data_IF_148545635759
#
_entry.id   IF_148545635759
#
_cell.length_a   1.000
_cell.length_b   1.000
_cell.length_c   1.000
_cell.angle_alpha   90.00
_cell.angle_beta   90.00
_cell.angle_gamma   90.00
#
_symmetry.space_group_name_H-M   'P 1'
#
loop_
_entity.id
_entity.type
_entity.pdbx_description
1 polymer ?
#
# COMPACT_ATOMS: atom_id res chain seq x y z
N UNK A 1 16.03 6.62 -53.37
CA UNK A 1 16.34 5.42 -52.80
C UNK A 1 16.57 5.35 -51.11
N UNK A 2 17.60 7.20 -50.45
CA UNK A 2 18.12 7.06 -49.17
C UNK A 2 17.04 8.05 -48.68
N UNK A 3 15.86 8.69 -49.30
CA UNK A 3 14.58 9.10 -48.29
C UNK A 3 13.43 8.32 -48.30
N UNK A 4 13.44 7.06 -48.49
CA UNK A 4 12.23 6.13 -47.76
C UNK A 4 12.84 5.68 -46.69
N UNK A 5 13.59 5.32 -46.69
CA UNK A 5 14.61 4.52 -45.06
C UNK A 5 14.59 5.83 -44.37
N UNK A 6 14.60 6.25 -44.05
CA UNK A 6 14.26 7.82 -42.90
C UNK A 6 12.79 7.53 -42.36
N UNK A 7 12.09 7.58 -43.46
CA UNK A 7 10.32 7.82 -43.46
C UNK A 7 10.29 6.57 -42.45
N UNK A 8 10.50 5.43 -42.58
CA UNK A 8 10.38 4.25 -41.79
C UNK A 8 10.89 4.32 -40.43
N UNK A 9 12.23 4.44 -40.14
CA UNK A 9 12.99 4.79 -38.74
C UNK A 9 12.08 5.75 -38.07
N UNK A 10 11.55 6.78 -38.24
CA UNK A 10 10.51 7.57 -37.46
C UNK A 10 9.60 7.03 -37.48
N UNK A 11 8.73 6.29 -37.76
CA UNK A 11 7.56 6.02 -37.59
C UNK A 11 7.20 4.35 -36.55
N UNK A 12 8.76 3.85 -36.55
CA UNK A 12 8.72 2.56 -36.35
C UNK A 12 8.92 3.25 -34.34
N UNK A 13 9.87 4.00 -33.97
CA UNK A 13 10.09 4.98 -33.00
C UNK A 13 8.54 5.57 -32.49
N UNK A 14 8.07 5.85 -32.82
CA UNK A 14 6.46 6.32 -32.40
C UNK A 14 5.98 5.25 -32.28
N UNK A 15 5.98 4.48 -32.81
CA UNK A 15 5.19 3.42 -32.17
C UNK A 15 5.28 2.84 -30.87
N UNK A 16 6.49 2.47 -30.67
CA UNK A 16 6.60 1.92 -29.09
C UNK A 16 6.93 2.97 -28.38
N UNK A 17 7.13 4.12 -28.48
CA UNK A 17 6.75 5.34 -27.09
C UNK A 17 5.20 5.25 -26.89
N UNK A 18 4.37 5.15 -27.92
CA UNK A 18 2.52 4.85 -27.78
C UNK A 18 2.64 3.72 -26.51
N UNK A 19 3.10 2.26 -26.94
CA UNK A 19 2.65 1.13 -26.87
C UNK A 19 3.06 1.36 -25.33
N UNK A 20 4.39 1.88 -24.62
CA UNK A 20 5.23 1.80 -23.62
C UNK A 20 4.14 2.81 -22.69
N UNK A 21 3.48 3.85 -23.41
CA UNK A 21 2.70 4.37 -22.56
C UNK A 21 0.99 3.87 -22.32
N UNK A 22 0.69 3.37 -23.10
CA UNK A 22 -0.56 2.50 -22.80
C UNK A 22 -0.34 1.73 -21.96
N UNK A 23 0.43 1.00 -22.24
CA UNK A 23 0.97 -0.02 -20.97
C UNK A 23 1.16 0.40 -19.34
N UNK A 24 1.92 1.65 -19.63
CA UNK A 24 2.13 2.07 -17.36
C UNK A 24 0.60 2.37 -17.11
N UNK A 25 -0.18 3.25 -18.29
CA UNK A 25 -1.55 3.56 -17.76
C UNK A 25 -2.72 2.23 -17.55
N UNK A 26 -2.39 1.54 -18.47
CA UNK A 26 -2.96 -0.29 -17.44
C UNK A 26 -1.95 -0.60 -16.57
N UNK A 27 -1.22 -0.66 -16.05
CA UNK A 27 -0.55 -1.20 -15.07
C UNK A 27 -0.75 -0.13 -13.99
N UNK A 28 -1.21 1.25 -14.20
CA UNK A 28 -1.72 2.23 -13.20
C UNK A 28 -3.17 1.66 -12.47
N UNK A 29 -4.38 1.60 -13.85
CA UNK A 29 -5.44 1.60 -13.41
C UNK A 29 -5.66 -0.28 -12.83
N UNK A 30 -4.97 -0.96 -12.75
CA UNK A 30 -4.76 -2.19 -12.18
C UNK A 30 -4.45 -2.03 -10.76
N UNK A 31 -3.38 -1.52 -10.96
CA UNK A 31 -2.80 -1.13 -9.33
C UNK A 31 -3.71 -0.65 -8.53
N UNK A 32 -4.50 0.47 -9.03
CA UNK A 32 -5.30 1.20 -7.93
C UNK A 32 -6.59 0.07 -7.85
N UNK A 33 -7.15 -0.66 -8.89
CA UNK A 33 -8.28 -1.74 -8.32
C UNK A 33 -7.82 -2.79 -7.67
N UNK A 34 -6.58 -3.25 -7.70
CA UNK A 34 -5.65 -4.24 -6.42
C UNK A 34 -5.94 -3.67 -5.38
N UNK A 35 -5.29 -2.54 -4.86
CA UNK A 35 -4.98 -1.48 -3.86
C UNK A 35 -6.13 -1.78 -3.30
N UNK A 36 -7.19 -0.91 -4.06
CA UNK A 36 -8.99 -1.11 -3.54
C UNK A 36 -9.49 -2.11 -3.19
N UNK A 37 -9.44 -2.71 -4.27
CA UNK A 37 -9.64 -4.49 -3.10
C UNK A 37 -9.40 -4.88 -2.31
N UNK A 38 -8.19 -4.56 -2.01
CA UNK A 38 -7.66 -5.33 -0.66
C UNK A 38 -7.96 -4.59 0.36
N UNK A 39 -8.17 -3.18 0.33
CA UNK A 39 -8.18 -2.15 1.60
C UNK A 39 -9.76 -2.16 1.73
N UNK A 40 -10.51 -2.42 0.68
CA UNK A 40 -11.93 -2.71 1.08
C UNK A 40 -12.53 -4.03 1.90
N UNK A 41 -11.89 -5.09 1.29
CA UNK A 41 -12.12 -6.48 2.24
C UNK A 41 -11.15 -6.39 3.20
N UNK A 42 -10.30 -5.91 3.64
CA UNK A 42 -9.70 -5.62 4.84
C UNK A 42 -10.59 -4.87 5.96
N UNK A 43 -11.04 -3.78 5.15
CA UNK A 43 -12.07 -2.88 5.75
C UNK A 43 -13.72 -3.57 6.51
N UNK A 44 -14.01 -4.52 6.24
CA UNK A 44 -15.01 -5.32 6.35
C UNK A 44 -14.64 -5.68 7.06
N UNK A 45 -13.68 -7.02 6.99
CA UNK A 45 -13.61 -8.00 8.13
C UNK A 45 -12.76 -7.36 9.54
N UNK A 46 -12.55 -6.03 9.40
CA UNK A 46 -12.20 -5.18 10.52
C UNK A 46 -13.46 -4.76 11.06
N UNK A 47 -14.47 -4.15 10.37
CA UNK A 47 -15.27 -3.94 10.75
C UNK A 47 -16.54 -4.95 11.29
N UNK A 48 -16.25 -6.07 10.49
CA UNK A 48 -17.33 -6.90 11.62
C UNK A 48 -16.67 -7.83 12.62
N UNK A 49 -15.40 -8.03 12.97
CA UNK A 49 -14.60 -8.15 13.90
C UNK A 49 -14.68 -7.32 15.23
N UNK A 50 -15.16 -6.00 14.69
CA UNK A 50 -15.11 -5.11 15.80
C UNK A 50 -16.48 -5.20 16.28
N UNK A 51 -17.56 -5.18 15.54
CA UNK A 51 -18.84 -5.29 15.85
C UNK A 51 -19.46 -6.90 16.52
N UNK A 52 -18.38 -7.31 16.51
CA UNK A 52 -18.65 -9.09 17.08
C UNK A 52 -17.84 -9.14 18.62
N UNK A 53 -16.78 -8.88 18.41
CA UNK A 53 -16.13 -9.17 20.03
C UNK A 53 -14.92 -7.71 19.99
N UNK A 54 -15.39 -6.37 19.50
CA UNK A 54 -14.48 -5.50 20.05
C UNK A 54 -13.62 -4.95 19.45
N UNK A 55 -12.50 -4.42 19.67
CA UNK A 55 -11.03 -4.42 19.31
C UNK A 55 -9.98 -5.44 19.59
N UNK A 56 -10.49 -5.99 20.63
CA UNK A 56 -9.41 -7.04 21.04
C UNK A 56 -9.59 -8.40 19.78
N UNK A 57 -10.82 -8.53 19.24
CA UNK A 57 -11.22 -9.53 18.49
C UNK A 57 -10.69 -8.77 17.14
N UNK A 58 -10.57 -7.51 16.89
CA UNK A 58 -10.23 -6.92 15.40
C UNK A 58 -8.53 -7.32 15.48
N UNK A 59 -7.77 -7.33 16.70
CA UNK A 59 -6.52 -7.74 16.48
C UNK A 59 -5.80 -9.00 15.57
N UNK A 60 -7.08 -10.29 15.75
CA UNK A 60 -6.55 -11.05 15.18
C UNK A 60 -6.80 -11.37 13.58
N UNK A 61 -7.51 -10.03 13.05
CA UNK A 61 -7.73 -9.75 11.69
C UNK A 61 -6.26 -9.02 10.97
N UNK A 62 -5.93 -8.02 11.95
CA UNK A 62 -4.23 -7.38 11.16
C UNK A 62 -3.45 -8.44 11.57
N UNK A 63 -3.65 -9.74 12.26
CA UNK A 63 -2.43 -10.59 12.62
C UNK A 63 -2.42 -11.59 11.71
N UNK A 64 -3.71 -12.59 11.19
CA UNK A 64 -4.06 -13.44 10.32
C UNK A 64 -4.54 -13.18 8.89
N UNK A 65 -5.79 -12.46 9.09
CA UNK A 65 -6.57 -12.50 8.06
C UNK A 65 -5.59 -11.74 7.16
N UNK A 66 -4.87 -10.56 7.17
CA UNK A 66 -4.51 -9.33 6.35
C UNK A 66 -3.34 -9.63 5.77
N UNK A 67 -2.62 -10.26 6.06
CA UNK A 67 -1.76 -11.29 5.31
C UNK A 67 -2.68 -12.46 4.53
N UNK A 68 -3.50 -13.20 4.57
CA UNK A 68 -3.63 -14.17 4.46
C UNK A 68 -4.77 -13.73 2.81
N UNK A 69 -5.22 -12.31 3.14
CA UNK A 69 -5.69 -11.35 1.91
C UNK A 69 -4.54 -10.75 0.92
N UNK A 70 -3.56 -10.42 1.45
CA UNK A 70 -2.86 -9.81 0.81
C UNK A 70 -1.91 -10.86 -0.14
N UNK A 71 -1.44 -11.99 0.48
CA UNK A 71 -1.23 -13.19 -0.24
C UNK A 71 -2.33 -13.67 -1.73
N UNK A 72 -3.73 -14.11 -1.26
CA UNK A 72 -4.58 -14.27 -2.29
C UNK A 72 -4.60 -13.17 -3.14
N UNK A 73 -5.08 -12.17 -2.73
CA UNK A 73 -4.87 -10.66 -3.51
C UNK A 73 -3.21 -10.99 -4.51
N UNK A 74 -2.53 -11.13 -4.13
CA UNK A 74 -1.17 -11.05 -4.75
C UNK A 74 -1.20 -12.45 -5.69
N UNK A 75 -1.13 -13.39 -5.62
CA UNK A 75 -1.61 -14.54 -6.32
C UNK A 75 -2.19 -14.04 -7.34
N UNK A 76 -3.77 -13.91 -7.09
CA UNK A 76 -4.69 -13.70 -8.35
C UNK A 76 -4.45 -12.86 -9.25
N UNK A 77 -3.50 -11.92 -8.71
CA UNK A 77 -3.16 -10.06 -10.04
C UNK A 77 -1.60 -10.24 -10.22
N UNK A 78 -1.05 -11.26 -10.15
CA UNK A 78 0.14 -11.86 -10.05
C UNK A 78 1.18 -10.54 -9.66
N UNK A 79 0.99 -9.70 -8.78
CA UNK A 79 2.41 -9.12 -8.25
C UNK A 79 2.67 -9.06 -6.65
N UNK A 80 3.30 -8.65 -6.17
CA UNK A 80 3.69 -8.38 -4.73
C UNK A 80 2.70 -7.48 -4.14
N UNK A 81 1.59 -7.79 -3.13
CA UNK A 81 1.33 -7.12 -2.37
C UNK A 81 1.33 -7.09 -0.88
N UNK A 82 1.49 -5.93 -0.25
CA UNK A 82 2.02 -5.81 0.89
C UNK A 82 1.50 -4.73 1.92
N UNK A 83 1.65 -4.26 3.18
CA UNK A 83 1.61 -2.99 3.58
C UNK A 83 2.44 -2.62 4.57
N UNK A 84 3.16 -1.40 4.57
CA UNK A 84 4.10 -0.80 5.26
C UNK A 84 3.53 -0.07 6.02
N UNK A 85 4.31 0.57 7.35
CA UNK A 85 3.63 1.44 8.05
C UNK A 85 5.00 2.29 8.44
N UNK A 86 4.75 3.87 8.42
CA UNK A 86 5.38 4.79 9.25
C UNK A 86 6.53 4.41 10.43
N UNK A 87 5.07 4.04 11.20
CA UNK A 87 5.58 3.26 12.67
C UNK A 87 5.19 1.78 12.63
N UNK A 88 5.88 0.61 11.85
CA UNK A 88 5.61 -0.75 12.25
C UNK A 88 5.03 -1.25 13.28
N UNK A 89 3.85 -2.16 12.98
CA UNK A 89 3.48 -2.81 14.21
C UNK A 89 4.46 -4.25 14.14
N UNK A 90 4.35 -4.50 12.84
CA UNK A 90 5.22 -6.39 12.49
C UNK A 90 6.27 -5.56 11.97
N UNK A 91 7.21 -6.26 13.06
CA UNK A 91 8.85 -5.45 12.14
C UNK A 91 9.60 -6.45 11.18
N UNK A 92 9.10 -7.28 11.03
CA UNK A 92 9.16 -8.42 9.36
C UNK A 92 8.36 -8.02 8.16
N UNK A 93 7.26 -7.83 8.84
CA UNK A 93 6.48 -7.48 7.28
C UNK A 93 5.82 -6.10 7.04
N UNK A 94 6.08 -5.18 8.10
CA UNK A 94 5.31 -3.50 7.94
C UNK A 94 6.99 -2.51 8.13
N UNK A 95 8.35 -3.66 8.05
CA UNK A 95 8.87 -2.17 7.65
C UNK A 95 8.99 -1.69 5.87
N UNK A 96 9.10 -0.68 5.88
CA UNK A 96 9.20 0.07 4.25
C UNK A 96 10.75 -0.34 3.70
N UNK A 97 10.96 -0.59 2.35
CA UNK A 97 12.21 -0.17 1.52
C UNK A 97 12.15 0.78 1.15
N UNK A 98 13.51 1.17 0.89
CA UNK A 98 13.65 2.56 0.02
C UNK A 98 12.59 3.16 -0.83
N UNK A 99 12.00 2.87 -1.77
CA UNK A 99 10.86 3.35 -2.34
C UNK A 99 10.01 3.45 -1.60
N UNK A 100 9.64 2.48 -1.09
CA UNK A 100 8.60 2.40 0.09
C UNK A 100 8.56 3.70 1.07
N UNK A 101 9.52 3.86 1.86
CA UNK A 101 9.82 4.77 2.53
C UNK A 101 9.69 6.29 1.60
N UNK A 102 10.22 6.06 0.50
CA UNK A 102 9.94 7.71 -0.43
C UNK A 102 8.78 7.96 -0.65
N UNK A 103 7.55 6.95 -1.26
CA UNK A 103 6.29 6.79 -1.21
C UNK A 103 5.98 7.27 0.09
N UNK A 104 5.94 6.77 1.06
CA UNK A 104 5.21 7.31 2.69
C UNK A 104 5.82 8.60 3.02
N UNK A 105 6.43 9.45 2.46
CA UNK A 105 7.79 10.93 3.04
C UNK A 105 6.75 11.50 1.87
N UNK A 106 6.73 11.31 0.82
CA UNK A 106 5.26 11.59 -0.41
C UNK A 106 4.30 12.17 -0.23
N UNK A 107 3.27 10.79 0.44
CA UNK A 107 2.31 10.90 0.93
C UNK A 107 2.03 11.89 2.39
N UNK A 108 2.83 11.80 3.11
CA UNK A 108 2.89 12.57 4.49
C UNK A 108 3.22 14.37 4.46
N UNK A 109 3.78 14.85 3.70
CA UNK A 109 4.05 16.07 2.84
C UNK A 109 3.07 16.07 2.33
N UNK A 110 2.18 15.49 1.32
CA UNK A 110 0.90 15.87 0.32
C UNK A 110 -0.28 16.28 1.24
N UNK A 111 -0.35 15.42 2.60
CA UNK A 111 -1.58 15.14 3.73
C UNK A 111 -1.54 16.66 4.60
N UNK A 112 -0.04 16.88 4.46
CA UNK A 112 0.34 17.75 5.35
C UNK A 112 0.15 19.07 4.37
N UNK A 113 -0.19 19.33 3.33
CA UNK A 113 -0.69 20.54 2.52
C UNK A 113 -2.09 20.18 2.18
N UNK A 114 -2.80 19.59 2.90
CA UNK A 114 -4.47 19.13 2.78
C UNK A 114 -4.55 18.57 1.71
N UNK A 115 -3.91 17.63 0.83
CA UNK A 115 -4.60 16.88 -0.50
C UNK A 115 -5.25 15.60 0.29
N UNK A 116 -6.57 15.46 -0.66
CA UNK A 116 -7.41 14.65 -0.15
C UNK A 116 -6.27 13.22 0.04
N UNK A 117 -6.55 12.14 0.72
CA UNK A 117 -5.94 11.07 0.63
C UNK A 117 -6.50 10.34 -0.49
N UNK A 118 -7.76 10.14 -1.13
CA UNK A 118 -8.18 9.59 -2.01
C UNK A 118 -7.93 10.17 -3.43
N UNK A 119 -6.83 10.92 -3.59
CA UNK A 119 -6.00 11.60 -4.89
C UNK A 119 -4.84 11.25 -4.57
N UNK A 120 -4.33 10.94 -3.74
CA UNK A 120 -2.47 10.45 -3.12
C UNK A 120 -2.28 9.15 -3.59
N UNK A 121 -1.42 9.49 -4.71
CA UNK A 121 -1.23 8.04 -5.04
C UNK A 121 0.51 8.25 -5.39
N UNK A 122 1.19 7.27 -5.68
CA UNK A 122 3.05 6.89 -6.10
C UNK A 122 2.66 5.86 -6.96
N UNK A 123 3.28 6.10 -8.23
CA UNK A 123 4.22 5.25 -8.92
C UNK A 123 5.34 5.53 -9.95
N UNK A 124 6.11 4.63 -10.28
CA UNK A 124 6.99 4.59 -10.95
C UNK A 124 7.53 3.67 -11.34
N UNK A 125 8.34 3.40 -12.94
CA UNK A 125 8.71 2.08 -13.06
C UNK A 125 10.42 2.44 -13.08
N UNK A 126 11.09 1.37 -12.51
CA UNK A 126 12.75 1.60 -12.19
C UNK A 126 13.16 0.26 -12.90
N UNK A 127 14.79 0.78 -13.54
CA UNK A 127 15.62 -0.40 -14.08
C UNK A 127 15.95 -1.25 -13.04
N UNK A 128 16.01 -2.47 -12.40
CA UNK A 128 16.75 -3.76 -12.11
C UNK A 128 17.05 -4.47 -12.31
N UNK A 129 18.09 -5.39 -11.97
CA UNK A 129 19.02 -5.99 -12.44
C UNK A 129 17.92 -7.33 -13.91
N UNK A 130 16.99 -7.82 -13.19
CA UNK A 130 16.09 -8.59 -13.49
C UNK A 130 14.84 -7.90 -14.77
N UNK A 131 15.33 -6.83 -15.04
CA UNK A 131 14.42 -6.15 -16.11
C UNK A 131 13.64 -5.05 -15.26
N UNK A 132 12.93 -4.42 -15.74
CA UNK A 132 11.79 -3.33 -15.30
C UNK A 132 11.11 -3.49 -14.40
N UNK A 133 10.36 -2.89 -13.04
CA UNK A 133 9.84 -3.31 -12.16
C UNK A 133 9.00 -2.27 -12.00
N UNK A 134 7.38 -2.27 -11.85
CA UNK A 134 6.74 -1.24 -11.60
C UNK A 134 6.16 -1.39 -10.22
N UNK A 135 6.34 -0.27 -9.42
CA UNK A 135 5.76 0.57 -8.25
C UNK A 135 4.56 1.15 -8.46
N UNK A 136 4.14 0.65 -6.83
CA UNK A 136 2.86 1.55 -6.67
C UNK A 136 2.43 1.57 -5.42
N UNK A 137 2.27 2.36 -4.24
CA UNK A 137 1.55 2.62 -3.51
C UNK A 137 0.12 3.75 -2.94
N UNK A 138 -0.51 3.32 -2.58
CA UNK A 138 -2.09 4.16 -1.92
C UNK A 138 -1.81 4.45 -0.46
N UNK A 139 -2.06 5.54 -0.07
CA UNK A 139 -1.98 6.11 1.53
C UNK A 139 -2.90 5.64 2.00
N UNK A 140 -2.74 4.73 3.65
CA UNK A 140 -3.56 4.08 4.45
C UNK A 140 -3.18 5.25 5.52
N UNK A 141 -4.77 6.50 5.70
CA UNK A 141 -4.81 7.44 6.48
C UNK A 141 -5.79 6.53 7.63
N UNK A 142 -5.70 6.91 9.21
CA UNK A 142 -5.80 6.86 10.30
C UNK A 142 -7.88 7.04 10.54
N UNK A 143 -8.30 6.33 10.11
CA UNK A 143 -9.79 6.20 10.76
C UNK A 143 -10.03 7.01 12.16
N UNK A 144 -11.07 7.34 12.77
CA UNK A 144 -11.55 7.40 13.95
C UNK A 144 -11.79 6.02 14.93
N UNK A 145 -12.65 5.23 13.71
CA UNK A 145 -12.38 3.52 14.58
C UNK A 145 -11.01 3.09 14.95
N UNK A 146 -10.02 3.43 14.13
CA UNK A 146 -8.32 2.57 14.38
C UNK A 146 -7.56 3.37 16.11
N UNK A 147 -8.20 4.57 16.14
CA UNK A 147 -7.18 4.84 17.51
C UNK A 147 -7.45 4.01 18.78
N UNK A 148 -8.24 2.81 18.26
CA UNK A 148 -8.81 2.34 19.49
C UNK A 148 -7.61 0.85 19.57
N UNK A 149 -6.89 0.92 18.81
CA UNK A 149 -5.69 0.13 18.69
C UNK A 149 -4.21 0.61 17.93
N UNK A 150 -4.37 1.93 17.89
CA UNK A 150 -3.38 2.63 17.01
C UNK A 150 -3.03 4.02 17.90
N UNK A 151 -4.00 4.69 18.36
CA UNK A 151 -4.25 6.07 19.29
C UNK A 151 -2.92 6.43 20.39
N UNK A 152 -3.47 6.91 21.05
CA UNK A 152 -2.44 7.36 22.55
C UNK A 152 -2.39 5.95 23.12
N UNK A 153 -1.29 5.44 23.59
CA UNK A 153 -0.62 4.61 24.10
C UNK A 153 -1.76 4.53 25.62
N UNK A 154 -2.13 5.71 26.34
CA UNK A 154 -2.75 5.84 27.77
C UNK A 154 -4.36 6.00 27.47
N UNK A 155 -5.15 6.09 26.46
CA UNK A 155 -6.43 5.81 25.55
C UNK A 155 -6.67 4.33 24.97
N UNK A 156 -5.81 3.66 25.07
CA UNK A 156 -6.05 2.19 24.42
C UNK A 156 -6.28 1.30 25.53
N UNK A 157 -7.53 0.56 25.59
CA UNK A 157 -7.93 -0.22 26.82
C UNK A 157 -6.75 -1.19 27.09
N UNK A 158 -6.75 -1.44 28.34
CA UNK A 158 -5.63 -2.73 29.06
C UNK A 158 -5.64 -3.78 28.67
N UNK A 159 -7.14 -4.40 28.11
CA UNK A 159 -7.19 -5.75 27.43
C UNK A 159 -6.56 -5.48 26.21
N UNK A 160 -6.87 -4.44 25.17
CA UNK A 160 -6.52 -4.29 23.77
C UNK A 160 -4.73 -4.33 23.84
N UNK A 161 -4.08 -3.33 24.89
CA UNK A 161 -2.98 -3.69 24.97
C UNK A 161 -2.26 -5.03 25.28
N UNK A 162 -2.58 -6.00 26.10
CA UNK A 162 -2.43 -7.55 26.56
C UNK A 162 -2.21 -7.91 25.10
N UNK A 163 -3.46 -7.64 24.15
CA UNK A 163 -3.13 -8.81 23.12
C UNK A 163 -2.51 -8.21 22.10
N UNK A 164 -1.89 -6.78 22.35
CA UNK A 164 -1.37 -6.20 20.96
C UNK A 164 -0.08 -6.72 21.47
N UNK A 165 0.53 -6.84 22.87
CA UNK A 165 2.05 -7.14 23.78
C UNK A 165 1.89 -8.68 23.24
N UNK A 166 0.85 -9.19 23.29
CA UNK A 166 1.32 -10.99 23.00
C UNK A 166 1.45 -11.18 21.42
N UNK A 167 1.01 -10.30 20.52
CA UNK A 167 1.31 -10.58 19.27
C UNK A 167 2.33 -10.05 18.84
N UNK A 168 2.66 -9.00 19.40
CA UNK A 168 3.64 -7.50 18.74
C UNK A 168 4.38 -7.08 19.39
N UNK A 169 4.86 -7.91 20.11
CA UNK A 169 6.14 -7.31 21.75
C UNK A 169 7.02 -6.24 21.27
N UNK A 170 7.40 -6.32 19.81
CA UNK A 170 7.82 -4.78 19.26
C UNK A 170 6.94 -3.59 18.64
N UNK A 171 5.86 -3.91 18.66
CA UNK A 171 4.73 -2.65 18.40
C UNK A 171 5.43 -1.28 18.66
N UNK A 172 5.34 -0.72 17.53
CA UNK A 172 5.68 1.00 17.35
C UNK A 172 4.37 1.83 16.63
N UNK A 173 3.37 0.73 16.51
CA UNK A 173 2.10 1.95 15.54
C UNK A 173 1.40 2.20 16.90
N UNK A 174 1.42 2.43 17.36
CA UNK A 174 0.80 3.75 18.52
C UNK A 174 0.86 5.24 18.70
N UNK A 175 0.08 6.39 19.21
CA UNK A 175 0.49 7.64 19.00
C UNK A 175 -0.06 8.08 18.36
N UNK A 176 -1.09 7.65 17.34
CA UNK A 176 -1.47 8.38 16.09
C UNK A 176 -2.87 8.92 16.43
N UNK A 177 -3.17 10.42 15.40
CA UNK A 177 -4.74 10.91 15.53
C UNK A 177 -5.21 10.59 14.29
N UNK A 178 -6.49 10.35 14.15
CA UNK A 178 -7.61 10.26 12.69
C UNK A 178 -6.65 11.71 11.64
N UNK A 179 -6.99 11.24 10.61
CA UNK A 179 -6.19 11.51 9.71
C UNK A 179 -5.06 11.95 9.71
N UNK A 180 -4.10 11.11 10.26
CA UNK A 180 -2.55 11.19 9.70
C UNK A 180 -2.24 9.70 8.77
N UNK A 181 -1.10 9.75 8.21
CA UNK A 181 -0.18 8.55 7.48
C UNK A 181 -0.04 7.47 8.39
N UNK A 182 -0.99 6.82 8.59
CA UNK A 182 -0.64 5.47 8.95
C UNK A 182 0.84 4.42 8.14
N UNK A 183 0.78 4.34 7.13
CA UNK A 183 1.11 3.74 6.13
C UNK A 183 0.88 3.69 5.04
N UNK A 184 1.30 2.85 4.16
CA UNK A 184 0.69 2.37 2.53
C UNK A 184 -0.09 1.29 2.16
N UNK A 185 -0.43 0.57 1.44
CA UNK A 185 -0.57 -0.37 0.63
C UNK A 185 0.63 -0.06 -0.97
N UNK A 186 1.35 -1.19 -0.99
CA UNK A 186 2.31 -1.00 -1.56
C UNK A 186 2.12 -2.08 -2.46
N UNK A 187 2.75 -2.07 -3.95
CA UNK A 187 2.72 -2.79 -4.66
C UNK A 187 3.73 -3.15 -5.89
N UNK A 188 4.35 -4.21 -6.06
CA UNK A 188 5.17 -3.93 -7.00
C UNK A 188 4.88 -5.13 -8.22
N UNK A 189 5.78 -4.90 -9.78
CA UNK A 189 5.32 -6.15 -10.85
C UNK A 189 6.73 -5.79 -11.46
N UNK A 190 6.98 -7.17 -11.60
CA UNK A 190 7.71 -6.99 -13.04
C UNK A 190 7.03 -6.68 -14.49
N UNK A 191 7.97 -6.15 -14.93
CA UNK A 191 7.06 -5.80 -16.62
C UNK A 191 7.76 -5.84 -17.41
N UNK A 192 7.37 -6.45 -18.51
CA UNK A 192 8.04 -6.78 -20.41
C UNK A 192 9.14 -6.39 -20.78
#
# INVERSE_FOLDING_TARGET
MKHLTKLYALCLLGLSLVQAQAQDSDMLTQSRAVSQSMLKELGQKLQSAMAEGGAVNAIGVCNTQAPEIAGRVSSQNQVKLSRVGTRARNPVMGVPNDWQAKALAQFDAALARGEKPADIEFSETVETANGKEFHFAKPIVLQPMCVSCHGNPEQISPEVKAKLNELYPNDKAVGYQPGQLRGAVVLSRSTP
#
